data_IF_878044134015
#
_entry.id   IF_878044134015
#
_cell.length_a   1.000
_cell.length_b   1.000
_cell.length_c   1.000
_cell.angle_alpha   90.00
_cell.angle_beta   90.00
_cell.angle_gamma   90.00
#
_symmetry.space_group_name_H-M   'P 1'
#
loop_
_entity.id
_entity.type
_entity.pdbx_description
1 polymer ?
#
# COMPACT_ATOMS: atom_id res chain seq x y z
N UNK A 1 -0.58 -10.33 1.77
CA UNK A 1 -0.35 -9.88 0.44
C UNK A 1 0.34 -10.12 -0.56
N UNK A 2 -0.77 -10.04 -2.01
CA UNK A 2 0.19 -11.07 -2.94
C UNK A 2 -0.13 -9.94 -4.35
N UNK A 3 1.28 -9.42 -4.96
CA UNK A 3 1.43 -8.84 -5.65
C UNK A 3 2.31 -9.93 -6.83
N UNK A 4 2.33 -8.94 -8.28
CA UNK A 4 3.11 -9.58 -8.94
C UNK A 4 4.14 -8.72 -9.59
N UNK A 5 5.43 -9.91 -9.29
CA UNK A 5 6.41 -9.26 -9.21
C UNK A 5 7.23 -9.10 -11.00
N UNK A 6 7.50 -8.19 -10.94
CA UNK A 6 8.95 -7.57 -12.48
C UNK A 6 9.85 -7.33 -11.94
N UNK A 7 11.08 -8.02 -12.92
CA UNK A 7 12.56 -8.06 -11.99
C UNK A 7 12.84 -7.11 -13.12
N UNK A 8 13.47 -6.08 -13.33
CA UNK A 8 13.95 -4.82 -13.25
C UNK A 8 15.81 -4.49 -13.18
N UNK A 9 16.46 -4.35 -13.85
CA UNK A 9 18.01 -4.05 -13.91
C UNK A 9 18.23 -3.16 -13.79
N UNK A 10 17.61 -2.12 -13.37
CA UNK A 10 17.69 -0.52 -12.60
C UNK A 10 17.36 -0.50 -10.99
N UNK A 11 16.56 -1.30 -10.58
CA UNK A 11 16.72 -1.89 -8.98
C UNK A 11 18.01 -1.71 -8.42
N UNK A 12 18.24 -1.12 -7.24
CA UNK A 12 19.46 -1.61 -6.25
C UNK A 12 19.15 -2.90 -5.65
N UNK A 13 20.60 -4.13 -5.97
CA UNK A 13 20.09 -5.28 -5.21
C UNK A 13 19.86 -5.19 -3.79
N UNK A 14 19.05 -5.83 -3.26
CA UNK A 14 18.79 -6.03 -1.89
C UNK A 14 16.99 -5.32 -1.45
N UNK A 15 16.59 -4.64 -2.58
CA UNK A 15 15.93 -3.56 -2.45
C UNK A 15 14.22 -3.85 -3.31
N UNK A 16 13.21 -3.64 -3.10
CA UNK A 16 11.95 -3.75 -3.80
C UNK A 16 11.35 -2.61 -3.93
N UNK A 17 11.29 -1.76 -4.85
CA UNK A 17 9.94 -0.42 -5.56
C UNK A 17 8.98 -1.16 -5.40
N UNK A 18 7.81 -0.29 -5.31
CA UNK A 18 6.35 -0.63 -5.47
C UNK A 18 6.09 1.11 -5.79
N UNK A 19 4.83 1.38 -6.52
CA UNK A 19 4.38 2.50 -7.06
C UNK A 19 2.96 2.61 -5.45
N UNK A 20 2.69 3.73 -4.83
CA UNK A 20 1.83 4.34 -3.94
C UNK A 20 1.09 4.21 -4.69
N UNK A 21 -0.14 4.30 -5.74
CA UNK A 21 -1.20 5.04 -6.06
C UNK A 21 -2.04 3.24 -6.32
N UNK A 22 -1.92 2.28 -6.22
CA UNK A 22 -2.65 1.05 -7.04
C UNK A 22 -3.34 0.43 -5.41
N UNK A 23 -4.58 -0.62 -5.82
CA UNK A 23 -5.12 -1.67 -5.22
C UNK A 23 -6.01 -0.57 -4.09
N UNK A 24 -6.78 0.16 -4.46
CA UNK A 24 -8.14 1.14 -4.02
C UNK A 24 -9.10 -0.16 -3.20
N UNK A 25 -9.41 -0.07 -2.35
CA UNK A 25 -10.68 -1.43 -2.02
C UNK A 25 -11.89 0.23 -1.90
N UNK A 26 -11.83 0.95 -2.23
CA UNK A 26 -12.93 2.27 -1.94
C UNK A 26 -12.32 3.36 -3.15
N UNK A 27 -12.70 4.33 -2.57
CA UNK A 27 -12.22 5.50 -3.41
C UNK A 27 -12.78 5.48 -5.29
N UNK A 28 -14.28 4.92 -5.26
CA UNK A 28 -14.61 4.68 -6.51
C UNK A 28 -14.04 3.62 -7.47
N UNK A 29 -13.71 2.56 -6.40
CA UNK A 29 -13.17 1.01 -7.03
C UNK A 29 -14.69 0.38 -6.83
N UNK A 30 -15.55 -0.01 -6.01
CA UNK A 30 -16.47 -0.32 -5.90
C UNK A 30 -17.93 -0.11 -6.16
N UNK A 31 -18.65 -0.06 -6.04
CA UNK A 31 -20.05 0.61 -5.83
C UNK A 31 -20.07 0.39 -4.26
N UNK A 32 -20.99 1.70 -4.13
CA UNK A 32 -21.21 2.42 -2.87
C UNK A 32 -22.52 2.82 -2.81
N UNK A 33 -23.13 2.63 -1.72
CA UNK A 33 -24.52 3.21 -1.57
C UNK A 33 -24.57 4.31 -0.71
N UNK A 34 -25.19 5.64 -1.01
CA UNK A 34 -25.60 6.34 -0.35
C UNK A 34 -26.90 7.16 -0.17
N UNK A 35 -27.71 7.09 0.95
CA UNK A 35 -28.95 7.14 0.94
C UNK A 35 -29.89 6.51 -0.17
N UNK A 36 -29.44 4.62 0.08
CA UNK A 36 -30.09 4.19 -1.13
C UNK A 36 -30.01 3.95 -2.46
N UNK A 37 -28.98 5.23 -2.58
CA UNK A 37 -29.15 5.19 -4.03
C UNK A 37 -27.81 4.49 -4.27
N UNK A 38 -27.41 4.10 -5.35
CA UNK A 38 -26.00 2.93 -5.56
C UNK A 38 -25.41 4.08 -6.87
N UNK A 39 -24.32 4.58 -6.06
CA UNK A 39 -22.88 4.76 -7.06
C UNK A 39 -21.95 3.67 -7.77
N UNK A 40 -21.97 3.83 -8.95
CA UNK A 40 -21.48 2.74 -9.71
C UNK A 40 -20.04 2.82 -9.56
N UNK A 41 -19.19 2.32 -9.41
CA UNK A 41 -17.19 2.17 -9.33
C UNK A 41 -16.94 2.01 -10.75
N UNK A 42 -15.66 2.28 -10.53
CA UNK A 42 -14.98 1.80 -11.75
C UNK A 42 -13.75 1.11 -11.48
N UNK A 43 -13.98 -0.73 -11.78
CA UNK A 43 -13.37 -1.55 -11.33
C UNK A 43 -12.33 -1.50 -11.32
N UNK A 44 -11.77 -0.81 -12.51
CA UNK A 44 -10.16 -0.44 -12.91
C UNK A 44 -9.29 0.31 -11.79
N UNK A 45 -9.91 0.94 -11.11
CA UNK A 45 -9.30 1.89 -9.73
C UNK A 45 -8.76 1.06 -8.39
N UNK A 46 -9.50 -0.35 -8.46
CA UNK A 46 -8.84 -1.20 -7.38
C UNK A 46 -8.15 -2.27 -7.96
N UNK A 47 -7.72 -1.91 -9.25
CA UNK A 47 -6.73 -3.09 -9.68
C UNK A 47 -4.91 -3.30 -9.14
N UNK A 48 -4.57 -3.80 -9.20
CA UNK A 48 -3.00 -3.81 -8.49
C UNK A 48 -2.93 -4.01 -7.07
N UNK A 49 -1.76 -4.05 -5.84
CA UNK A 49 -2.05 -4.34 -5.03
C UNK A 49 -1.78 -3.04 -4.10
N UNK A 50 -2.21 -2.51 -3.06
CA UNK A 50 -2.00 -1.38 -1.69
C UNK A 50 -0.87 -1.88 -0.90
N UNK A 51 -0.13 -1.60 -0.80
CA UNK A 51 1.67 -1.53 0.05
C UNK A 51 1.77 -0.61 1.14
N UNK A 52 0.77 0.26 1.69
CA UNK A 52 0.98 0.44 2.68
C UNK A 52 0.62 -0.46 3.98
N UNK A 53 -0.29 -1.75 3.82
CA UNK A 53 -0.19 -2.44 4.77
C UNK A 53 1.11 -3.57 5.45
N UNK A 54 2.03 -3.27 4.32
CA UNK A 54 3.29 -3.65 4.91
C UNK A 54 4.14 -3.20 5.41
N UNK A 55 3.87 -1.94 5.28
CA UNK A 55 4.57 -0.85 6.24
C UNK A 55 4.98 -1.23 7.60
N UNK A 56 5.79 -1.28 8.16
CA UNK A 56 6.56 -0.99 9.43
C UNK A 56 5.44 -0.39 10.62
N UNK A 57 4.69 -0.90 11.24
CA UNK A 57 3.91 -0.05 12.55
C UNK A 57 5.26 -0.25 12.95
N UNK A 58 5.09 1.17 14.09
CA UNK A 58 5.40 1.72 15.08
C UNK A 58 5.42 0.80 16.56
N UNK A 59 6.52 -0.24 16.92
CA UNK A 59 6.96 -1.11 17.73
C UNK A 59 5.80 -0.65 19.43
N UNK A 60 6.19 0.53 19.54
CA UNK A 60 5.51 1.55 20.69
C UNK A 60 3.71 1.31 20.87
N UNK A 61 3.58 1.97 19.79
CA UNK A 61 2.28 2.92 19.03
C UNK A 61 1.44 2.12 18.67
N UNK A 62 1.85 0.45 18.06
CA UNK A 62 0.75 -0.53 17.53
C UNK A 62 -0.15 -0.15 16.46
N UNK A 63 -0.33 0.73 16.08
CA UNK A 63 -1.01 1.45 15.26
C UNK A 63 -0.95 2.49 14.56
N UNK A 64 -0.17 3.51 14.30
CA UNK A 64 0.78 3.66 13.16
C UNK A 64 1.92 3.32 12.77
N UNK A 65 2.55 4.04 11.71
CA UNK A 65 3.63 3.84 10.79
C UNK A 65 4.95 4.44 11.86
N UNK A 66 5.98 4.27 11.79
CA UNK A 66 7.53 4.71 12.25
C UNK A 66 7.05 6.45 12.10
N UNK A 67 7.41 7.07 12.90
CA UNK A 67 7.77 8.73 13.10
C UNK A 67 8.73 9.66 12.82
N UNK A 68 9.38 10.75 12.41
CA UNK A 68 10.16 11.26 12.35
C UNK A 68 9.57 12.15 13.69
N UNK A 69 10.64 11.70 15.01
CA UNK A 69 10.39 12.95 16.44
C UNK A 69 10.43 13.93 15.93
N UNK A 70 11.63 15.02 15.21
CA UNK A 70 11.90 15.71 14.70
C UNK A 70 10.90 16.82 14.12
N UNK A 71 10.42 16.16 12.33
CA UNK A 71 9.62 16.59 11.48
C UNK A 71 8.47 16.69 11.65
N UNK A 72 8.05 15.45 12.70
CA UNK A 72 6.49 15.02 12.82
C UNK A 72 5.47 14.06 11.16
N UNK A 73 6.69 13.55 10.88
CA UNK A 73 6.24 12.81 9.64
C UNK A 73 6.41 11.52 9.42
N UNK A 74 5.60 10.73 8.22
CA UNK A 74 5.67 8.77 8.93
C UNK A 74 6.86 8.90 8.29
N UNK A 75 7.37 7.88 8.49
CA UNK A 75 8.68 7.35 7.76
C UNK A 75 8.06 6.10 7.01
N UNK A 76 8.05 6.23 5.89
CA UNK A 76 7.45 4.85 4.59
C UNK A 76 9.20 3.74 4.16
N UNK A 77 10.06 4.32 4.54
CA UNK A 77 11.55 3.47 3.91
C UNK A 77 12.01 2.83 4.95
N UNK A 78 11.65 2.68 6.07
CA UNK A 78 12.40 2.02 6.98
C UNK A 78 11.65 0.36 7.15
N UNK A 79 11.14 0.08 6.20
CA UNK A 79 10.35 -1.29 6.33
C UNK A 79 11.17 -2.71 5.62
N UNK A 80 11.69 -3.41 6.36
CA UNK A 80 11.87 -4.77 5.43
C UNK A 80 11.25 -5.90 5.47
N UNK A 81 11.14 -6.30 4.44
CA UNK A 81 10.07 -7.17 3.65
C UNK A 81 11.24 -8.66 3.26
N UNK A 82 10.89 -9.72 3.30
CA UNK A 82 10.45 -10.96 2.44
C UNK A 82 9.38 -10.83 1.36
N UNK A 83 9.80 -11.35 0.08
CA UNK A 83 9.24 -12.08 -0.59
C UNK A 83 9.27 -13.50 -0.78
N UNK A 84 7.94 -13.93 -0.82
CA UNK A 84 8.31 -15.41 -1.09
C UNK A 84 7.06 -15.74 -2.03
N UNK A 85 7.17 -16.87 -3.14
CA UNK A 85 6.06 -17.11 -4.14
C UNK A 85 4.88 -17.50 -2.86
N UNK A 86 3.76 -17.13 -3.92
CA UNK A 86 2.08 -17.23 -3.39
C UNK A 86 2.37 -18.72 -3.94
#
# INVERSE_FOLDING_TARGET
MVAKVKLVQGIRPGTVAFHVSFGHFAYGSRDITVDGKVIKGDPRRGKGTHFNPVMRVDPVLKNVGLQDITGGSICFYDTRVKVVKA
#
